data_IF_009015385793
#
_entry.id   IF_009015385793
#
_cell.length_a   1.000
_cell.length_b   1.000
_cell.length_c   1.000
_cell.angle_alpha   90.00
_cell.angle_beta   90.00
_cell.angle_gamma   90.00
#
_symmetry.space_group_name_H-M   'P 1'
#
loop_
_entity.id
_entity.type
_entity.pdbx_description
1 polymer ?
#
# COMPACT_ATOMS: atom_id res chain seq x y z
N UNK A 1 -32.00 27.44 -17.35
CA UNK A 1 -30.61 26.57 -17.81
C UNK A 1 -30.11 26.16 -15.94
N UNK A 2 -30.99 24.90 -15.44
CA UNK A 2 -30.45 24.61 -14.70
C UNK A 2 -28.93 24.10 -14.34
N UNK A 3 -27.70 24.20 -14.18
CA UNK A 3 -26.52 23.90 -13.36
C UNK A 3 -27.06 22.29 -12.93
N UNK A 4 -26.44 21.48 -13.90
CA UNK A 4 -26.61 20.02 -13.16
C UNK A 4 -25.64 19.63 -11.90
N UNK A 5 -26.09 19.25 -10.55
CA UNK A 5 -25.10 18.67 -9.61
C UNK A 5 -23.92 18.33 -10.22
N UNK A 6 -23.10 19.63 -9.81
CA UNK A 6 -21.27 18.72 -10.27
C UNK A 6 -21.24 18.04 -9.81
N UNK A 7 -20.44 16.95 -10.89
CA UNK A 7 -19.69 16.37 -10.14
C UNK A 7 -18.61 16.84 -8.51
N UNK A 8 -18.90 16.60 -7.95
CA UNK A 8 -18.41 16.41 -6.78
C UNK A 8 -17.48 14.98 -6.52
N UNK A 9 -16.15 15.05 -6.86
CA UNK A 9 -14.53 14.27 -6.79
C UNK A 9 -14.80 14.93 -5.69
N UNK A 10 -15.35 13.79 -4.62
CA UNK A 10 -15.07 13.65 -3.14
C UNK A 10 -13.53 12.98 -3.12
N UNK A 11 -12.98 13.69 -2.59
CA UNK A 11 -11.45 13.36 -2.06
C UNK A 11 -11.56 12.82 -0.77
N UNK A 12 -11.39 11.63 -1.34
CA UNK A 12 -11.92 10.28 0.31
C UNK A 12 -10.25 10.76 0.82
N UNK A 13 -10.39 10.96 2.13
CA UNK A 13 -8.64 10.37 2.83
C UNK A 13 -9.45 8.71 2.82
N UNK A 14 -8.64 7.53 2.07
CA UNK A 14 -9.08 6.43 1.90
C UNK A 14 -8.31 5.97 3.21
N UNK A 15 -9.07 5.58 4.38
CA UNK A 15 -8.94 5.16 5.21
C UNK A 15 -8.49 3.31 5.05
N UNK A 16 -7.60 2.77 4.82
CA UNK A 16 -7.31 1.56 4.07
C UNK A 16 -7.70 0.38 4.96
N UNK A 17 -7.80 -0.44 4.85
CA UNK A 17 -7.45 -1.63 5.97
C UNK A 17 -6.60 -2.94 5.58
N UNK A 18 -5.29 -2.63 6.45
CA UNK A 18 -4.15 -3.19 5.71
C UNK A 18 -3.72 -4.89 6.74
N UNK A 19 -3.26 -5.61 6.18
CA UNK A 19 -3.30 -6.83 6.16
C UNK A 19 -1.95 -7.22 6.03
N UNK A 20 -1.74 -7.25 7.26
CA UNK A 20 -0.01 -7.90 7.18
C UNK A 20 -0.14 -10.02 7.31
N UNK A 21 0.23 -10.12 5.49
CA UNK A 21 0.29 -11.80 5.40
C UNK A 21 1.56 -12.19 5.34
N UNK A 22 1.66 -13.72 5.26
CA UNK A 22 2.99 -14.41 5.22
C UNK A 22 2.98 -13.92 3.42
N UNK A 23 2.26 -14.32 2.63
CA UNK A 23 2.54 -14.11 1.10
C UNK A 23 1.64 -13.31 0.21
N UNK A 24 1.88 -11.90 0.23
CA UNK A 24 1.04 -11.45 -0.66
C UNK A 24 0.86 -11.84 -2.35
N UNK A 25 1.38 -12.47 -2.90
CA UNK A 25 1.59 -12.58 -4.03
C UNK A 25 0.48 -13.71 -4.25
N UNK A 26 0.38 -15.06 -3.13
CA UNK A 26 -0.32 -15.93 -3.72
C UNK A 26 -1.83 -15.40 -3.40
N UNK A 27 -1.98 -14.63 -1.80
CA UNK A 27 -3.60 -13.80 -1.39
C UNK A 27 -4.23 -13.15 -3.39
N UNK A 28 -2.98 -12.20 -4.12
CA UNK A 28 -2.94 -11.68 -4.81
C UNK A 28 -3.33 -12.40 -6.26
N UNK A 29 -2.86 -13.57 -6.63
CA UNK A 29 -3.44 -14.62 -7.55
C UNK A 29 -4.95 -15.06 -7.08
N UNK A 30 -4.35 -15.19 -6.28
CA UNK A 30 -5.96 -15.99 -5.46
C UNK A 30 -7.30 -14.76 -5.36
N UNK A 31 -7.07 -13.87 -5.24
CA UNK A 31 -8.28 -13.09 -5.22
C UNK A 31 -8.53 -12.29 -6.57
N UNK A 32 -7.61 -12.10 -7.46
CA UNK A 32 -8.07 -12.13 -8.98
C UNK A 32 -8.29 -12.89 -9.44
N UNK A 33 -8.03 -14.00 -9.50
CA UNK A 33 -8.81 -15.44 -10.27
C UNK A 33 -10.43 -15.75 -9.28
N UNK A 34 -10.58 -14.55 -8.25
CA UNK A 34 -11.91 -14.67 -8.23
C UNK A 34 -12.89 -13.31 -8.38
N UNK A 35 -11.52 -12.97 -9.65
CA UNK A 35 -12.74 -11.79 -10.11
C UNK A 35 -13.06 -10.23 -9.13
N UNK A 36 -11.83 -10.42 -7.83
CA UNK A 36 -12.15 -9.04 -7.30
C UNK A 36 -11.39 -8.00 -7.92
N UNK A 37 -11.99 -6.57 -7.72
CA UNK A 37 -11.33 -5.46 -8.20
C UNK A 37 -10.27 -5.10 -7.95
N UNK A 38 -8.67 -5.25 -8.43
CA UNK A 38 -7.63 -4.73 -8.26
C UNK A 38 -7.28 -3.42 -8.68
N UNK A 39 -7.27 -2.55 -7.75
CA UNK A 39 -6.84 -1.23 -7.89
C UNK A 39 -5.43 -1.45 -7.67
N UNK A 40 -4.67 -2.08 -6.85
CA UNK A 40 -3.14 -1.91 -7.14
C UNK A 40 -2.64 -3.15 -7.37
N UNK A 41 -1.84 -3.37 -8.85
CA UNK A 41 -1.39 -4.30 -8.90
C UNK A 41 -0.08 -4.58 -8.02
N UNK A 42 -0.10 -6.24 -7.34
CA UNK A 42 0.91 -6.48 -6.71
C UNK A 42 2.62 -5.75 -7.33
N UNK A 43 3.14 -5.42 -6.26
CA UNK A 43 4.29 -4.92 -6.68
C UNK A 43 5.54 -4.43 -5.05
N UNK A 44 6.77 -4.54 -5.17
CA UNK A 44 7.85 -4.41 -4.45
C UNK A 44 8.05 -3.31 -4.41
N UNK A 45 8.09 -2.89 -3.28
CA UNK A 45 8.11 -1.12 -2.90
C UNK A 45 9.70 -1.18 -2.03
N UNK A 46 10.43 0.28 -2.64
CA UNK A 46 11.54 0.10 -2.41
C UNK A 46 12.02 0.22 -0.44
N UNK A 47 10.97 0.74 0.32
CA UNK A 47 10.97 0.41 1.64
C UNK A 47 10.44 -1.13 2.40
N UNK A 48 10.54 -2.07 1.62
CA UNK A 48 10.73 -3.05 2.16
C UNK A 48 9.29 -3.65 1.86
N UNK A 49 8.36 -3.75 1.40
CA UNK A 49 6.93 -3.95 1.25
C UNK A 49 6.71 -4.77 -0.09
N UNK A 50 6.10 -6.02 0.05
CA UNK A 50 5.34 -6.47 -1.26
C UNK A 50 3.76 -6.49 -1.10
N UNK A 51 3.45 -5.49 -1.55
CA UNK A 51 1.62 -5.35 -1.44
C UNK A 51 0.87 -5.33 -2.62
N UNK A 52 -0.49 -5.46 -2.96
CA UNK A 52 -1.41 -5.09 -3.89
C UNK A 52 -2.84 -4.08 -2.86
N UNK A 53 -3.74 -3.42 -3.69
CA UNK A 53 -4.63 -2.71 -2.98
C UNK A 53 -5.93 -3.54 -4.12
N UNK A 54 -6.88 -4.13 -3.31
CA UNK A 54 -7.99 -4.27 -3.52
C UNK A 54 -9.17 -3.55 -2.88
N UNK A 55 -10.81 -4.03 -3.55
CA UNK A 55 -11.69 -3.07 -2.77
C UNK A 55 -12.76 -4.41 -2.62
N UNK A 56 -13.62 -4.81 -1.35
CA UNK A 56 -14.55 -5.43 -1.11
C UNK A 56 -15.70 -5.15 -1.80
N UNK A 57 -16.74 -5.53 -1.22
CA UNK A 57 -18.28 -5.61 -1.93
C UNK A 57 -18.73 -4.10 -1.23
N UNK A 58 -18.32 -3.87 0.03
CA UNK A 58 -19.11 -2.76 0.76
C UNK A 58 -18.49 -0.99 0.07
N UNK A 59 -17.09 -1.31 -0.54
CA UNK A 59 -16.14 -0.44 -0.65
C UNK A 59 -15.04 -0.57 0.05
N UNK A 60 -14.40 -0.80 0.89
CA UNK A 60 -13.89 -0.61 1.88
C UNK A 60 -12.16 -1.08 1.10
N UNK A 61 -11.39 -0.02 1.40
CA UNK A 61 -9.89 -0.36 0.27
C UNK A 61 -9.24 -1.34 1.31
N UNK A 62 -8.79 -2.52 0.57
CA UNK A 62 -7.72 -3.15 1.52
C UNK A 62 -6.28 -3.30 0.91
N UNK A 63 -5.45 -3.27 1.81
CA UNK A 63 -3.86 -3.19 1.21
C UNK A 63 -3.59 -4.71 2.26
N UNK A 64 -2.56 -5.70 1.08
CA UNK A 64 -2.63 -6.55 1.30
C UNK A 64 -0.99 -6.80 1.37
N UNK A 65 -0.03 -6.80 2.74
CA UNK A 65 1.39 -6.69 2.58
C UNK A 65 2.12 -7.93 3.03
N UNK A 66 3.40 -8.07 2.45
CA UNK A 66 4.27 -9.38 3.03
C UNK A 66 5.59 -8.20 3.12
N UNK A 67 5.65 -8.22 4.36
CA UNK A 67 6.94 -7.63 4.12
C UNK A 67 8.51 -8.05 3.66
N UNK A 68 9.31 -7.52 2.63
CA UNK A 68 10.35 -8.00 2.07
C UNK A 68 11.63 -6.79 2.57
N UNK A 69 13.18 -7.74 2.08
CA UNK A 69 13.96 -6.90 2.19
C UNK A 69 13.84 -5.01 1.84
N UNK A 70 14.52 -4.00 2.17
CA UNK A 70 14.88 -2.95 1.94
C UNK A 70 15.58 -2.90 0.41
N UNK A 71 15.11 -2.63 -0.88
CA UNK A 71 16.34 -1.80 -1.53
C UNK A 71 17.58 -0.88 -1.40
N UNK A 72 18.70 -1.69 -2.53
CA UNK A 72 19.82 -0.99 -2.00
C UNK A 72 19.78 0.53 -2.06
N UNK A 73 18.89 1.06 -3.07
CA UNK A 73 18.98 2.62 -3.21
C UNK A 73 18.20 3.33 -2.12
N UNK A 74 17.55 2.25 -0.97
CA UNK A 74 16.74 2.88 -0.23
C UNK A 74 17.48 3.16 1.50
N UNK A 75 18.56 1.48 1.27
CA UNK A 75 19.40 1.11 2.36
C UNK A 75 20.26 2.50 2.13
N UNK A 76 20.94 2.86 1.22
CA UNK A 76 21.89 4.11 0.34
C UNK A 76 21.64 5.20 1.96
N UNK A 77 20.23 5.65 1.73
CA UNK A 77 20.18 7.15 2.54
C UNK A 77 19.86 6.83 3.68
N UNK A 78 19.65 5.81 4.26
CA UNK A 78 19.78 5.53 5.47
C UNK A 78 20.85 5.53 6.43
N UNK A 79 22.09 5.22 5.50
CA UNK A 79 23.22 4.85 6.17
C UNK A 79 23.99 6.17 6.45
N UNK A 80 23.76 7.24 5.91
CA UNK A 80 23.78 8.41 6.41
C UNK A 80 23.35 9.57 7.44
N UNK A 81 22.47 8.97 8.00
CA UNK A 81 21.35 9.40 8.95
C UNK A 81 20.96 9.21 10.04
N UNK A 82 21.58 7.67 10.63
CA UNK A 82 21.63 6.60 11.56
C UNK A 82 22.37 6.90 12.62
N UNK A 83 23.07 8.33 13.45
CA UNK A 83 23.74 8.43 14.00
C UNK A 83 22.60 9.61 15.25
N UNK A 84 22.06 9.04 16.19
CA UNK A 84 21.45 9.94 17.11
C UNK A 84 22.54 10.73 18.19
N UNK A 85 22.59 11.95 16.94
CA UNK A 85 23.66 12.88 18.01
C UNK A 85 22.94 13.52 19.06
N UNK A 86 23.76 13.19 19.76
CA UNK A 86 23.66 13.51 21.54
C UNK A 86 22.57 12.46 22.55
N UNK A 87 23.73 11.31 22.83
CA UNK A 87 23.71 11.26 23.94
C UNK A 87 24.92 11.17 24.65
N UNK A 88 25.35 12.49 25.06
CA UNK A 88 26.65 12.77 25.53
C UNK A 88 26.37 12.95 27.30
N UNK A 89 26.93 12.20 28.25
CA UNK A 89 26.44 12.55 29.41
C UNK A 89 27.57 13.50 29.58
#
# INVERSE_FOLDING_TARGET
MGAGPSDRSQEFEAETLTFDVPDAAQVYHTLRAAGLPILLTLRDEPFGQRHFITRDPAGVLIDVITLIALSVEFLAQYADDAVPQGMSR
#
